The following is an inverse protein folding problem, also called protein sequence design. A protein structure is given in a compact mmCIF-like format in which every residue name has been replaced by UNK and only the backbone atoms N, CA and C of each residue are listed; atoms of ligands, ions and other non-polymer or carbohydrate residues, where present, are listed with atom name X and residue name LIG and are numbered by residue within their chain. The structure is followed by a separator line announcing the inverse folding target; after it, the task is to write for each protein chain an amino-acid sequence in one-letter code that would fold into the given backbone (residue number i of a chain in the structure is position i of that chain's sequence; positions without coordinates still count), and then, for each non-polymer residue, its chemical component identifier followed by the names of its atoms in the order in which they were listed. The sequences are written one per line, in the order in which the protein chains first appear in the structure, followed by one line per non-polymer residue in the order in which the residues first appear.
data_IF_102925622386
#
_entry.id   IF_102925622386
#
_cell.length_a   1.000
_cell.length_b   1.000
_cell.length_c   1.000
_cell.angle_alpha   90.00
_cell.angle_beta   90.00
_cell.angle_gamma   90.00
#
_symmetry.space_group_name_H-M   'P 1'
#
loop_
_entity.id
_entity.type
_entity.pdbx_description
1 polymer ?
#
# COMPACT_ATOMS: atom_id res chain seq x y z
N UNK A 1 4.83 45.59 -9.07
CA UNK A 1 5.93 44.95 -9.91
C UNK A 1 5.93 43.33 -10.31
N UNK A 2 5.71 42.56 -10.80
CA UNK A 2 5.58 41.20 -10.36
C UNK A 2 6.62 40.65 -11.47
N UNK A 3 7.56 39.68 -10.58
CA UNK A 3 8.63 39.06 -11.56
C UNK A 3 8.02 37.59 -11.59
N UNK A 4 7.99 37.41 -12.99
CA UNK A 4 7.48 36.00 -13.20
C UNK A 4 8.75 35.49 -14.04
N UNK A 5 9.42 34.35 -13.62
CA UNK A 5 10.75 33.67 -14.08
C UNK A 5 10.03 32.50 -15.01
N UNK A 6 10.52 32.38 -16.44
CA UNK A 6 10.13 31.18 -17.47
C UNK A 6 10.32 30.45 -16.74
N UNK A 7 9.94 29.50 -16.95
CA UNK A 7 10.27 27.79 -16.71
C UNK A 7 11.18 27.56 -17.99
N UNK A 8 11.94 26.82 -17.72
CA UNK A 8 13.00 26.14 -19.04
C UNK A 8 12.32 24.85 -19.50
N UNK A 9 11.30 24.64 -20.45
CA UNK A 9 11.23 23.62 -20.91
C UNK A 9 12.23 22.70 -20.79
N UNK A 10 12.88 21.89 -19.94
CA UNK A 10 13.77 20.71 -20.41
C UNK A 10 13.19 19.54 -21.28
N UNK A 11 13.08 19.30 -22.18
CA UNK A 11 13.08 18.61 -23.16
C UNK A 11 14.30 17.82 -23.49
N UNK A 12 14.30 16.77 -22.90
CA UNK A 12 15.36 15.72 -23.00
C UNK A 12 15.93 15.44 -24.56
N UNK A 13 16.89 15.07 -24.56
CA UNK A 13 17.54 15.56 -26.16
C UNK A 13 17.57 13.85 -26.51
N UNK A 14 16.43 13.94 -27.78
CA UNK A 14 15.89 12.50 -28.13
C UNK A 14 17.36 11.91 -28.37
N UNK A 15 18.04 11.13 -28.17
CA UNK A 15 19.11 10.08 -28.48
C UNK A 15 18.21 8.82 -29.43
N UNK A 16 18.35 9.33 -30.73
CA UNK A 16 18.12 8.11 -31.76
C UNK A 16 19.07 7.07 -31.98
N UNK A 17 19.04 5.85 -31.01
CA UNK A 17 19.32 5.28 -30.50
C UNK A 17 19.09 4.01 -31.56
N UNK A 18 19.72 3.32 -32.45
CA UNK A 18 19.29 2.19 -32.99
C UNK A 18 18.79 1.02 -32.22
N UNK A 19 17.81 -0.02 -31.99
CA UNK A 19 17.03 -0.36 -30.82
C UNK A 19 17.98 -1.61 -30.90
N UNK A 20 18.86 -1.29 -29.74
CA UNK A 20 19.45 -2.26 -29.14
C UNK A 20 19.01 -3.79 -28.88
N UNK A 21 18.91 -4.85 -29.94
CA UNK A 21 18.42 -5.96 -29.32
C UNK A 21 18.52 -6.19 -28.19
N UNK A 22 17.65 -5.96 -27.12
CA UNK A 22 17.61 -6.05 -25.59
C UNK A 22 17.23 -7.82 -25.88
N UNK A 23 18.38 -8.62 -25.86
CA UNK A 23 18.30 -10.09 -25.32
C UNK A 23 17.88 -10.45 -24.28
N UNK A 24 16.32 -10.21 -23.74
CA UNK A 24 15.24 -10.53 -23.29
C UNK A 24 15.97 -12.14 -22.72
N UNK A 25 16.90 -11.45 -21.06
CA UNK A 25 16.97 -12.94 -20.27
C UNK A 25 15.68 -13.60 -20.86
N UNK A 26 15.93 -15.02 -21.42
CA UNK A 26 14.57 -16.25 -21.23
C UNK A 26 14.72 -16.30 -19.71
N UNK A 27 13.26 -16.27 -19.11
CA UNK A 27 13.36 -16.99 -17.66
C UNK A 27 14.01 -17.92 -17.71
N UNK A 28 15.61 -18.67 -17.01
CA UNK A 28 15.71 -19.44 -16.92
C UNK A 28 14.98 -20.26 -15.84
N UNK A 29 14.18 -21.39 -15.93
CA UNK A 29 13.60 -22.16 -15.13
C UNK A 29 14.70 -22.88 -14.35
N UNK A 30 15.48 -22.07 -13.90
CA UNK A 30 16.28 -22.51 -12.25
C UNK A 30 15.20 -22.15 -11.42
N UNK A 31 14.79 -22.80 -10.27
CA UNK A 31 14.92 -22.81 -9.09
C UNK A 31 15.98 -22.80 -8.60
N UNK A 32 16.78 -21.72 -8.49
CA UNK A 32 17.74 -20.96 -6.95
C UNK A 32 16.97 -20.84 -6.31
N UNK A 33 17.13 -21.57 -5.38
CA UNK A 33 17.40 -21.71 -4.06
C UNK A 33 17.27 -20.34 -3.34
N UNK A 34 15.89 -19.46 -3.44
CA UNK A 34 16.14 -17.94 -2.60
C UNK A 34 16.65 -17.99 -1.55
N UNK A 35 17.39 -18.03 -1.57
CA UNK A 35 18.20 -17.31 -0.18
C UNK A 35 17.18 -16.92 0.48
N UNK A 36 17.31 -17.59 1.61
CA UNK A 36 16.14 -17.09 2.60
C UNK A 36 16.77 -15.81 3.35
N UNK A 37 15.81 -14.46 2.72
CA UNK A 37 16.46 -13.02 3.07
C UNK A 37 17.12 -13.45 4.72
N UNK A 38 17.72 -13.20 5.94
CA UNK A 38 17.82 -12.91 6.58
C UNK A 38 16.70 -12.66 7.22
N UNK A 39 15.86 -13.12 7.84
CA UNK A 39 14.65 -12.44 8.34
C UNK A 39 14.98 -11.27 9.42
N UNK A 40 14.65 -10.55 9.08
CA UNK A 40 14.22 -9.12 10.00
C UNK A 40 14.21 -9.81 11.39
N UNK A 41 14.83 -9.35 12.34
CA UNK A 41 14.26 -9.87 13.44
C UNK A 41 13.09 -8.82 13.75
N UNK A 42 12.03 -9.13 13.59
CA UNK A 42 10.87 -8.52 13.86
C UNK A 42 10.43 -7.51 14.84
N UNK A 43 10.95 -6.66 14.77
CA UNK A 43 10.77 -5.58 16.45
C UNK A 43 9.45 -5.44 16.81
N UNK A 44 9.23 -5.97 17.92
CA UNK A 44 7.63 -5.64 18.87
C UNK A 44 7.46 -4.74 18.02
N UNK A 45 7.56 -3.45 17.34
CA UNK A 45 6.85 -2.27 17.18
C UNK A 45 6.65 -2.47 15.59
N UNK A 46 7.29 -3.46 14.62
CA UNK A 46 6.99 -4.00 13.39
C UNK A 46 5.73 -5.23 13.71
N UNK A 47 5.45 -6.16 14.40
CA UNK A 47 4.51 -6.83 15.01
C UNK A 47 3.30 -6.29 15.15
N UNK A 48 3.62 -5.13 15.80
CA UNK A 48 1.88 -4.59 16.41
C UNK A 48 1.76 -3.86 15.10
N UNK A 49 2.73 -2.97 14.17
CA UNK A 49 2.15 -2.08 12.73
C UNK A 49 1.44 -3.75 11.50
N UNK A 50 2.27 -4.57 11.68
CA UNK A 50 1.59 -5.70 10.93
C UNK A 50 0.02 -6.68 11.52
N UNK A 51 0.01 -6.67 12.70
CA UNK A 51 -1.44 -7.02 13.40
C UNK A 51 -2.12 -5.82 13.10
N UNK A 52 -2.33 -4.82 13.09
CA UNK A 52 -3.01 -3.86 12.58
C UNK A 52 -3.23 -3.25 11.56
N UNK A 53 -2.37 -3.33 10.49
CA UNK A 53 -2.58 -3.41 9.18
C UNK A 53 -3.06 -4.29 8.81
N UNK A 54 -2.91 -5.64 8.55
CA UNK A 54 -3.92 -6.87 8.47
C UNK A 54 -5.53 -6.65 9.18
N UNK A 55 -6.28 -5.80 10.07
CA UNK A 55 -6.94 -5.57 10.97
C UNK A 55 -7.75 -3.97 9.89
N UNK A 56 -6.75 -3.75 9.87
CA UNK A 56 -7.28 -2.85 9.05
C UNK A 56 -7.70 -2.66 7.45
N UNK A 57 -6.64 -3.24 7.16
CA UNK A 57 -6.57 -3.69 5.13
C UNK A 57 -8.01 -4.72 5.45
N UNK A 58 -8.35 -5.54 6.27
CA UNK A 58 -9.62 -6.48 6.22
C UNK A 58 -10.59 -5.52 6.11
N UNK A 59 -10.26 -4.82 7.52
CA UNK A 59 -11.99 -3.63 7.43
C UNK A 59 -11.98 -2.65 6.63
N UNK A 60 -10.96 -2.14 5.93
CA UNK A 60 -11.22 -1.52 4.21
C UNK A 60 -12.42 -2.33 3.28
N UNK A 61 -11.53 -3.55 3.36
CA UNK A 61 -12.02 -4.28 1.87
C UNK A 61 -13.28 -4.98 2.86
N UNK A 62 -14.00 -5.27 3.97
CA UNK A 62 -15.49 -5.51 3.99
C UNK A 62 -16.45 -3.83 4.29
N UNK A 63 -16.24 -3.03 4.29
CA UNK A 63 -16.78 -1.25 4.11
C UNK A 63 -16.90 -1.14 2.39
N UNK A 64 -15.71 -1.97 1.31
CA UNK A 64 -15.71 -1.84 0.48
C UNK A 64 -16.80 -2.51 -0.20
N UNK A 65 -16.79 -3.54 0.48
CA UNK A 65 -17.87 -5.02 -0.01
C UNK A 65 -19.58 -4.52 0.82
N UNK A 66 -19.48 -3.51 1.44
CA UNK A 66 -20.84 -2.74 2.03
C UNK A 66 -21.22 -3.75 3.42
N UNK A 67 -20.54 -5.03 3.94
CA UNK A 67 -20.74 -5.58 4.91
C UNK A 67 -20.53 -4.76 6.30
N UNK A 68 -19.82 -3.69 6.32
CA UNK A 68 -19.43 -2.84 7.39
C UNK A 68 -19.35 -1.16 6.81
N UNK A 69 -20.30 -0.86 7.83
CA UNK A 69 -20.21 1.00 8.04
C UNK A 69 -19.14 1.38 7.94
N UNK A 70 -19.18 2.61 6.71
CA UNK A 70 -17.93 3.54 6.72
C UNK A 70 -17.40 4.26 7.98
N UNK A 71 -18.24 4.88 8.98
CA UNK A 71 -17.71 5.53 9.80
C UNK A 71 -16.90 4.65 10.85
N UNK A 72 -17.29 2.91 11.06
CA UNK A 72 -15.80 2.02 11.60
C UNK A 72 -14.72 2.12 11.08
N UNK A 73 -14.43 3.17 9.57
CA UNK A 73 -12.90 2.87 9.49
C UNK A 73 -12.76 4.25 10.17
N UNK A 74 -13.26 5.61 10.22
CA UNK A 74 -12.76 6.95 11.15
C UNK A 74 -11.44 6.35 12.14
N UNK A 75 -11.68 5.50 13.13
CA UNK A 75 -10.16 5.14 13.98
C UNK A 75 -9.76 4.44 13.44
N UNK A 76 -9.28 4.64 12.54
CA UNK A 76 -8.23 3.35 11.81
C UNK A 76 -7.57 4.40 10.64
N UNK A 77 -8.34 5.39 10.04
CA UNK A 77 -7.68 5.98 8.77
C UNK A 77 -7.13 7.72 9.44
N UNK A 78 -5.94 7.75 8.87
CA UNK A 78 -6.01 9.52 8.68
C UNK A 78 -6.90 10.30 8.47
N UNK A 79 -7.13 11.64 9.01
CA UNK A 79 -8.30 12.75 8.55
C UNK A 79 -8.34 12.58 6.96
N UNK A 80 -9.24 12.63 6.06
CA UNK A 80 -9.29 12.99 4.77
C UNK A 80 -9.71 11.40 4.39
N UNK A 81 -9.36 10.51 4.48
CA UNK A 81 -8.60 9.68 3.45
C UNK A 81 -9.99 8.38 3.61
N UNK A 82 -10.87 9.02 4.20
CA UNK A 82 -11.88 7.81 4.30
C UNK A 82 -12.92 8.06 3.12
N UNK A 83 -12.57 9.33 2.56
CA UNK A 83 -13.45 10.24 1.63
C UNK A 83 -13.07 9.69 0.33
N UNK A 84 -11.31 9.39 0.47
CA UNK A 84 -11.15 9.13 -1.04
C UNK A 84 -11.35 7.23 -1.47
N UNK A 85 -12.14 6.82 -0.21
CA UNK A 85 -12.76 5.29 -0.24
C UNK A 85 -14.58 5.49 -0.66
N UNK A 86 -14.73 6.53 -0.68
CA UNK A 86 -16.44 6.65 -1.29
C UNK A 86 -16.21 5.92 -3.25
N UNK A 87 -15.17 6.68 -4.10
CA UNK A 87 -15.21 5.95 -5.39
C UNK A 87 -15.53 4.42 -5.53
N UNK A 88 -14.15 3.76 -4.42
CA UNK A 88 -14.11 2.71 -4.18
C UNK A 88 -15.85 1.74 -3.96
N UNK A 89 -16.06 2.23 -2.90
CA UNK A 89 -17.71 1.77 -2.13
C UNK A 89 -18.66 1.74 -3.36
N UNK A 90 -18.18 2.87 -4.36
CA UNK A 90 -19.64 3.36 -5.45
C UNK A 90 -19.64 2.19 -6.68
N UNK A 91 -18.09 1.74 -6.87
CA UNK A 91 -17.94 1.04 -7.81
C UNK A 91 -18.20 -0.73 -7.23
N UNK A 92 -18.36 -1.08 -6.11
CA UNK A 92 -18.60 -2.73 -5.52
C UNK A 92 -19.88 -3.09 -6.43
N UNK A 93 -20.96 -2.94 -6.74
CA UNK A 93 -22.25 -3.34 -6.56
C UNK A 93 -21.76 -4.65 -7.36
N UNK A 94 -22.82 -5.96 -6.76
CA UNK A 94 -22.88 -7.42 -7.06
C UNK A 94 -21.40 -7.95 -6.99
N UNK A 95 -19.88 -7.32 -6.63
CA UNK A 95 -18.45 -8.18 -6.37
C UNK A 95 -18.70 -9.05 -4.84
N UNK A 96 -18.40 -10.59 -5.23
CA UNK A 96 -17.91 -11.40 -4.06
C UNK A 96 -17.30 -10.62 -3.06
N UNK A 97 -17.11 -11.63 -1.74
CA UNK A 97 -16.60 -10.72 -1.12
C UNK A 97 -14.68 -10.66 -1.20
N UNK A 98 -13.77 -9.43 -1.02
CA UNK A 98 -12.85 -9.70 -0.86
C UNK A 98 -12.15 -9.97 0.40
N UNK A 99 -10.93 -11.66 0.35
CA UNK A 99 -9.95 -12.17 1.05
C UNK A 99 -8.69 -11.61 1.21
N UNK A 100 -8.34 -10.63 2.01
CA UNK A 100 -6.93 -10.45 2.12
C UNK A 100 -6.23 -11.81 2.16
N UNK A 101 -4.94 -11.33 1.37
CA UNK A 101 -3.98 -12.90 1.73
C UNK A 101 -2.95 -13.05 1.96
N UNK A 102 -1.86 -12.28 0.63
CA UNK A 102 -0.81 -12.07 1.41
C UNK A 102 -0.12 -10.71 2.15
N UNK A 103 0.64 -10.69 3.30
CA UNK A 103 0.75 -9.11 3.44
C UNK A 103 2.48 -8.81 3.88
N UNK A 104 2.86 -8.01 3.59
CA UNK A 104 4.24 -7.85 3.80
C UNK A 104 4.55 -6.12 4.28
N UNK A 105 5.11 -6.16 5.66
CA UNK A 105 5.53 -5.41 6.55
C UNK A 105 6.89 -5.26 6.30
N UNK A 106 7.19 -3.66 5.87
CA UNK A 106 8.79 -2.92 5.56
C UNK A 106 8.62 -1.69 6.64
N UNK A 107 9.77 -1.58 7.53
CA UNK A 107 10.01 -0.65 8.25
C UNK A 107 9.97 0.93 7.51
N UNK A 108 9.69 1.85 7.72
CA UNK A 108 9.98 3.48 7.46
C UNK A 108 11.22 3.75 8.20
N UNK A 109 12.15 4.21 7.94
CA UNK A 109 12.70 4.75 8.83
C UNK A 109 13.94 3.82 10.21
N UNK A 110 13.82 4.55 11.22
CA UNK A 110 14.77 3.19 12.04
C UNK A 110 14.36 3.18 13.40
N UNK A 111 13.26 4.21 13.48
CA UNK A 111 12.64 4.48 14.92
C UNK A 111 11.25 3.60 14.54
N UNK A 112 11.04 2.82 13.95
CA UNK A 112 10.03 1.61 13.89
C UNK A 112 8.97 2.68 14.31
N UNK A 113 8.36 3.97 14.15
CA UNK A 113 7.03 4.41 14.86
C UNK A 113 6.30 4.52 13.08
N UNK A 114 6.78 3.98 11.72
CA UNK A 114 6.16 4.01 10.19
C UNK A 114 6.26 2.50 9.73
N UNK A 115 5.67 1.99 9.22
CA UNK A 115 5.71 1.25 8.27
C UNK A 115 4.72 1.36 6.56
N UNK A 116 5.80 1.04 5.50
CA UNK A 116 5.06 0.70 4.17
C UNK A 116 4.93 -0.90 4.40
N UNK A 117 2.93 -1.06 4.00
CA UNK A 117 2.49 -2.16 4.00
C UNK A 117 2.23 -2.58 2.51
N UNK A 118 2.83 -3.44 1.45
CA UNK A 118 2.16 -4.44 0.45
C UNK A 118 1.31 -5.45 0.66
N UNK A 119 0.47 -5.52 0.28
CA UNK A 119 -0.70 -6.83 0.35
C UNK A 119 -1.18 -7.35 -1.05
N UNK A 120 -2.27 -8.79 -1.04
CA UNK A 120 -2.92 -8.55 -2.02
C UNK A 120 -4.14 -9.31 -1.34
N UNK A 121 -5.14 -9.08 -2.33
CA UNK A 121 -6.60 -9.74 -1.87
C UNK A 121 -6.92 -10.57 -3.22
N UNK A 122 -8.19 -11.28 -3.06
CA UNK A 122 -8.60 -12.19 -4.13
C UNK A 122 -10.01 -11.66 -3.98
N UNK A 123 -10.67 -11.32 -4.80
CA UNK A 123 -12.26 -11.17 -5.30
C UNK A 123 -12.64 -11.83 -6.39
N UNK A 124 -13.55 -12.59 -6.25
CA UNK A 124 -14.12 -13.97 -7.43
C UNK A 124 -12.32 -14.52 -7.20
N UNK A 125 -12.68 -14.78 -8.80
CA UNK A 125 -10.84 -15.30 -9.95
C UNK A 125 -9.93 -14.72 -9.63
N UNK A 126 -9.96 -12.97 -9.44
CA UNK A 126 -9.41 -12.30 -10.03
C UNK A 126 -8.07 -11.50 -8.22
N UNK A 127 -7.09 -11.70 -8.65
CA UNK A 127 -6.16 -11.20 -7.36
C UNK A 127 -5.98 -9.82 -7.39
N UNK A 128 -6.07 -8.94 -7.01
CA UNK A 128 -5.56 -7.38 -6.53
C UNK A 128 -4.26 -7.09 -5.63
N UNK A 129 -3.68 -5.91 -5.87
CA UNK A 129 -2.79 -5.17 -5.26
C UNK A 129 -3.59 -4.11 -3.98
N UNK A 130 -3.23 -4.14 -2.79
CA UNK A 130 -3.73 -3.42 -2.02
C UNK A 130 -2.19 -2.97 -1.29
N UNK A 131 -1.54 -1.56 -1.29
CA UNK A 131 -0.31 -1.17 -0.33
C UNK A 131 -1.30 0.08 0.71
N UNK A 132 -0.55 0.38 1.58
CA UNK A 132 -1.05 1.23 2.75
C UNK A 132 0.60 1.61 3.45
N UNK A 133 0.55 2.64 3.87
CA UNK A 133 1.56 3.32 4.98
C UNK A 133 0.80 3.56 6.23
N UNK A 134 1.56 2.97 7.40
CA UNK A 134 1.18 2.81 8.88
C UNK A 134 1.97 3.71 9.72
N UNK A 135 1.46 4.90 10.29
CA UNK A 135 2.24 5.49 10.93
C UNK A 135 2.07 5.51 12.15
N UNK A 136 2.60 5.53 13.46
CA UNK A 136 2.26 6.19 15.02
C UNK A 136 1.96 7.47 15.38
N UNK A 137 0.70 7.82 15.98
CA UNK A 137 0.04 9.12 16.07
C UNK A 137 0.36 8.87 17.76
N UNK A 138 0.20 10.07 18.25
CA UNK A 138 0.54 10.81 19.26
C UNK A 138 -1.27 11.12 19.57
N UNK A 139 -2.09 10.41 20.93
CA UNK A 139 -3.15 10.47 20.94
C UNK A 139 -3.20 11.08 22.74
N UNK A 140 -4.63 11.28 23.09
CA UNK A 140 -4.18 12.17 24.02
C UNK A 140 -4.26 10.12 25.50
N UNK A 141 -4.66 9.23 24.79
CA UNK A 141 -4.74 7.95 25.51
C UNK A 141 -3.44 7.06 25.42
N UNK A 142 -2.30 8.09 25.09
CA UNK A 142 -1.10 6.97 24.12
C UNK A 142 -1.09 7.01 22.78
N UNK A 143 -0.27 6.23 22.61
CA UNK A 143 0.29 6.17 21.06
C UNK A 143 -0.42 5.14 20.56
N UNK A 144 -0.78 5.31 18.82
CA UNK A 144 -2.00 4.64 17.99
C UNK A 144 -1.30 4.23 16.89
N UNK A 145 -1.46 3.19 16.15
CA UNK A 145 -0.98 3.22 14.94
C UNK A 145 -2.56 3.66 14.24
N UNK A 146 -2.25 4.39 13.17
CA UNK A 146 -3.01 4.88 12.01
C UNK A 146 -2.80 5.07 10.40
N UNK A 147 -3.70 4.13 9.67
CA UNK A 147 -3.46 4.54 8.33
C UNK A 147 -3.18 6.06 7.34
N UNK A 148 -2.30 6.38 6.83
CA UNK A 148 -1.51 7.39 6.75
C UNK A 148 -1.84 7.83 5.04
N UNK A 149 -1.78 6.77 4.55
CA UNK A 149 -1.74 6.40 2.83
C UNK A 149 -2.08 5.29 2.27
N UNK A 150 -3.11 4.74 1.69
CA UNK A 150 -3.60 3.57 0.86
C UNK A 150 -3.77 3.83 -0.76
N UNK A 151 -3.47 2.82 -1.10
CA UNK A 151 -3.78 2.48 -2.66
C UNK A 151 -4.48 1.39 -3.15
N UNK A 152 -5.45 1.29 -3.93
CA UNK A 152 -6.19 0.12 -4.08
C UNK A 152 -6.39 -0.06 -5.66
N UNK A 153 -5.48 -1.25 -6.13
CA UNK A 153 -5.36 -1.83 -7.53
C UNK A 153 -6.67 -2.57 -8.31
#
# INVERSE_FOLDING_TARGET
MSCVVPVVDYEPPMLRTPPQRVRLLRPRGGTAPRRPAPVPVETAPMRAAAGFADAALRRVLEVIDRRRPLAQLRPLLAAGLVDSLLPAVARQEGRGAAHLRRLRVQPVGTDGSAAEVAATYSRNERTHAIACRVEQIQTPTGVRWQVVALHIG
#
